data_IF_644730100869
#
_entry.id   IF_644730100869
#
_cell.length_a   1.000
_cell.length_b   1.000
_cell.length_c   1.000
_cell.angle_alpha   90.00
_cell.angle_beta   90.00
_cell.angle_gamma   90.00
#
_symmetry.space_group_name_H-M   'P 1'
#
loop_
_entity.id
_entity.type
_entity.pdbx_description
1 polymer ?
#
# COMPACT_ATOMS: atom_id res chain seq x y z
N UNK A 1 -28.20 11.84 -1.86
CA UNK A 1 -27.95 10.24 -1.16
C UNK A 1 -26.77 9.41 -1.78
N UNK A 2 -26.19 10.03 -2.90
CA UNK A 2 -25.51 9.41 -3.51
C UNK A 2 -23.47 9.58 -3.16
N UNK A 3 -23.70 10.15 -2.36
CA UNK A 3 -22.43 10.75 -1.20
C UNK A 3 -21.99 9.69 -0.35
N UNK A 4 -22.67 9.72 1.27
CA UNK A 4 -22.79 9.08 2.29
C UNK A 4 -21.72 7.78 1.93
N UNK A 5 -22.43 7.13 0.98
CA UNK A 5 -21.95 5.27 0.71
C UNK A 5 -20.57 5.29 0.05
N UNK A 6 -19.96 6.19 -0.98
CA UNK A 6 -18.81 5.84 -1.31
C UNK A 6 -17.91 7.06 -0.48
N UNK A 7 -18.11 7.87 0.81
CA UNK A 7 -17.24 8.27 2.04
C UNK A 7 -17.14 6.99 2.62
N UNK A 8 -18.32 6.12 2.94
CA UNK A 8 -18.27 5.22 3.65
C UNK A 8 -17.12 4.24 3.34
N UNK A 9 -17.10 3.66 1.94
CA UNK A 9 -16.46 2.59 1.18
C UNK A 9 -15.14 3.40 1.37
N UNK A 10 -14.44 4.48 1.27
CA UNK A 10 -13.26 5.16 1.58
C UNK A 10 -12.74 4.75 2.33
N UNK A 11 -13.37 4.60 3.93
CA UNK A 11 -12.92 4.65 5.46
C UNK A 11 -12.64 3.72 5.38
N UNK A 12 -13.73 2.76 5.07
CA UNK A 12 -13.54 1.10 5.25
C UNK A 12 -12.21 0.69 4.36
N UNK A 13 -12.09 0.99 3.41
CA UNK A 13 -10.35 0.84 2.42
C UNK A 13 -9.51 1.48 3.00
N UNK A 14 -9.69 2.40 3.53
CA UNK A 14 -8.60 2.90 4.85
C UNK A 14 -8.18 2.14 5.77
N UNK A 15 -9.41 1.89 6.16
CA UNK A 15 -8.73 1.19 7.81
C UNK A 15 -8.27 -0.40 7.16
N UNK A 16 -8.34 -1.11 5.98
CA UNK A 16 -7.53 -1.87 5.98
C UNK A 16 -6.12 -1.86 5.05
N UNK A 17 -6.43 -0.86 4.53
CA UNK A 17 -4.55 -0.16 4.32
C UNK A 17 -3.94 -0.04 5.96
N UNK A 18 -4.33 0.66 6.96
CA UNK A 18 -4.04 0.69 8.19
C UNK A 18 -3.66 -0.96 8.48
N UNK A 19 -4.72 -1.70 8.56
CA UNK A 19 -4.61 -3.33 8.97
C UNK A 19 -3.16 -3.71 8.15
N UNK A 20 -3.12 -3.52 7.26
CA UNK A 20 -2.03 -4.19 6.10
C UNK A 20 -0.49 -3.09 7.04
N UNK A 21 -0.86 -2.22 7.04
CA UNK A 21 0.70 -1.75 7.69
C UNK A 21 1.04 -2.42 8.54
N UNK A 22 -0.04 -2.30 9.60
CA UNK A 22 0.20 -2.83 11.17
C UNK A 22 1.02 -4.49 10.58
N UNK A 23 0.10 -5.39 9.72
CA UNK A 23 0.74 -6.23 9.39
C UNK A 23 2.19 -6.53 8.65
N UNK A 24 2.30 -5.74 8.19
CA UNK A 24 4.11 -5.37 7.15
C UNK A 24 4.93 -4.96 8.53
N UNK A 25 4.56 -3.94 9.30
CA UNK A 25 5.29 -3.75 10.37
C UNK A 25 5.82 -4.94 11.53
N UNK A 26 4.59 -6.08 11.55
CA UNK A 26 5.26 -7.21 12.59
C UNK A 26 5.87 -7.98 11.87
N UNK A 27 5.98 -8.26 10.52
CA UNK A 27 6.51 -9.19 9.55
C UNK A 27 7.92 -8.72 9.09
N UNK A 28 7.98 -7.78 9.20
CA UNK A 28 9.27 -6.91 8.13
C UNK A 28 9.87 -5.84 9.01
N UNK A 29 11.42 -5.63 9.15
CA UNK A 29 12.19 -4.34 9.80
C UNK A 29 11.16 -3.17 8.92
N UNK A 30 11.23 -2.16 9.74
CA UNK A 30 11.21 -0.53 9.15
C UNK A 30 11.75 -0.40 7.52
N UNK A 31 11.81 0.38 6.90
CA UNK A 31 12.31 1.02 6.08
C UNK A 31 13.54 1.62 6.14
N UNK A 32 14.67 1.26 5.65
CA UNK A 32 15.61 1.86 5.91
C UNK A 32 16.43 3.05 5.02
N UNK A 33 15.84 3.22 3.73
CA UNK A 33 16.49 3.77 2.91
C UNK A 33 15.20 3.87 1.63
N UNK A 34 15.28 4.84 0.88
CA UNK A 34 14.57 5.14 -0.13
C UNK A 34 14.39 4.39 -1.51
N UNK A 35 15.43 3.72 -1.91
CA UNK A 35 15.54 2.50 -2.70
C UNK A 35 15.39 1.51 -2.84
N UNK A 36 15.34 0.86 -1.28
CA UNK A 36 15.10 0.10 -0.69
C UNK A 36 13.54 -0.13 -0.50
N UNK A 37 12.91 1.28 0.04
CA UNK A 37 11.45 1.53 0.07
C UNK A 37 10.92 1.47 -1.02
N UNK A 38 11.21 2.12 -2.63
CA UNK A 38 11.00 1.88 -3.97
C UNK A 38 11.06 0.35 -4.34
N UNK A 39 12.11 -0.30 -3.91
CA UNK A 39 11.91 -1.51 -4.38
C UNK A 39 10.83 -2.67 -4.02
N UNK A 40 10.73 -2.29 -2.47
CA UNK A 40 9.35 -2.75 -2.28
C UNK A 40 8.21 -2.56 -2.45
N UNK A 41 7.95 -0.88 -2.89
CA UNK A 41 6.35 -1.08 -3.33
C UNK A 41 6.63 -0.87 -5.26
N UNK A 42 7.94 -1.65 -5.67
CA UNK A 42 7.93 -1.60 -7.31
C UNK A 42 7.47 -3.53 -7.54
N UNK A 43 7.96 -4.14 -6.34
CA UNK A 43 7.44 -5.47 -6.09
C UNK A 43 6.11 -5.72 -6.58
N UNK A 44 5.58 -4.95 -5.52
CA UNK A 44 3.78 -5.00 -5.31
C UNK A 44 2.89 -4.45 -6.61
N UNK A 45 3.78 -3.31 -7.29
CA UNK A 45 3.35 -3.47 -8.73
C UNK A 45 3.22 -4.30 -9.67
N UNK A 46 4.90 -4.61 -9.93
CA UNK A 46 4.65 -5.80 -10.78
C UNK A 46 3.99 -7.28 -10.41
N UNK A 47 3.30 -7.59 -9.42
CA UNK A 47 2.48 -8.12 -9.29
C UNK A 47 1.01 -8.10 -9.52
N UNK A 48 0.65 -6.87 -9.22
CA UNK A 48 -0.84 -6.14 -9.53
C UNK A 48 -0.56 -6.20 -10.91
N UNK A 49 0.35 -5.93 -11.62
CA UNK A 49 0.61 -5.74 -13.13
C UNK A 49 0.14 -7.13 -13.79
N UNK A 50 0.89 -7.98 -12.99
CA UNK A 50 0.35 -9.39 -13.74
C UNK A 50 -0.72 -9.80 -13.50
N UNK A 51 -1.82 -9.45 -12.19
CA UNK A 51 -3.07 -10.11 -12.43
C UNK A 51 -3.50 -8.70 -13.47
N UNK A 52 -3.11 -7.96 -13.95
CA UNK A 52 -3.71 -7.27 -15.14
C UNK A 52 -3.79 -7.63 -16.68
N UNK A 53 -2.62 -8.21 -16.74
CA UNK A 53 -1.86 -8.65 -18.02
C UNK A 53 -2.69 -10.29 -18.43
N UNK A 54 -2.61 -10.90 -16.71
CA UNK A 54 -3.57 -12.07 -16.79
C UNK A 54 -4.54 -12.02 -16.85
N UNK A 55 -5.85 -10.69 -17.31
CA UNK A 55 -6.86 -10.56 -16.89
C UNK A 55 -7.83 -10.95 -15.96
N UNK A 56 -7.29 -10.88 -14.71
CA UNK A 56 -7.68 -10.94 -12.93
C UNK A 56 -7.40 -9.91 -12.44
N UNK A 57 -7.49 -8.79 -12.76
CA UNK A 57 -7.26 -7.33 -12.37
C UNK A 57 -8.76 -6.88 -11.76
N UNK A 58 -9.64 -7.27 -11.11
CA UNK A 58 -10.53 -7.26 -10.98
C UNK A 58 -10.91 -8.00 -9.42
N UNK A 59 -10.08 -9.04 -9.53
CA UNK A 59 -10.13 -10.38 -8.41
C UNK A 59 -9.40 -9.75 -7.01
N UNK A 60 -9.87 -10.86 -6.45
CA UNK A 60 -8.99 -11.08 -4.88
C UNK A 60 -8.03 -10.41 -4.51
N UNK A 61 -6.97 -10.85 -5.24
CA UNK A 61 -5.46 -11.16 -5.43
C UNK A 61 -5.31 -9.56 -5.63
N UNK A 62 -5.83 -8.92 -7.34
CA UNK A 62 -5.54 -7.80 -7.71
C UNK A 62 -5.83 -6.76 -6.51
N UNK A 63 -7.08 -7.06 -5.92
CA UNK A 63 -7.41 -6.19 -4.70
C UNK A 63 -6.32 -6.04 -3.69
N UNK A 64 -5.99 -7.10 -3.16
CA UNK A 64 -4.78 -7.27 -2.04
C UNK A 64 -3.16 -6.61 -2.56
N UNK A 65 -3.07 -6.46 -3.63
CA UNK A 65 -1.67 -6.33 -4.33
C UNK A 65 -1.72 -4.52 -4.28
N UNK A 66 -3.12 -4.07 -4.33
CA UNK A 66 -3.45 -2.24 -4.91
C UNK A 66 -3.38 -1.98 -3.00
N UNK A 67 -3.97 -3.21 -2.13
CA UNK A 67 -3.99 -2.67 -0.66
C UNK A 67 -2.70 -2.23 -0.76
N UNK A 68 -1.64 -3.48 -0.62
CA UNK A 68 -0.07 -3.79 -0.39
C UNK A 68 0.38 -2.15 -1.07
N UNK A 69 0.61 -2.16 -2.55
CA UNK A 69 0.98 -0.93 -2.67
C UNK A 69 0.93 0.57 -1.97
N UNK A 70 -0.46 0.73 -1.40
CA UNK A 70 -1.03 1.61 -0.74
C UNK A 70 -0.49 1.85 0.71
N UNK A 71 -0.68 0.59 1.73
CA UNK A 71 -0.02 0.29 2.57
C UNK A 71 1.59 0.83 2.61
N UNK A 72 2.46 0.34 1.82
CA UNK A 72 3.75 0.57 1.53
C UNK A 72 4.22 1.84 0.89
N UNK A 73 3.29 2.63 0.68
CA UNK A 73 3.32 3.99 0.69
C UNK A 73 3.19 4.65 1.70
N UNK A 74 2.35 3.78 2.45
CA UNK A 74 2.16 4.75 3.92
C UNK A 74 3.07 4.42 5.00
N UNK A 75 3.95 2.78 4.87
CA UNK A 75 5.16 3.06 5.59
C UNK A 75 6.03 3.57 5.10
N UNK A 76 6.26 3.77 3.65
CA UNK A 76 7.13 4.86 3.35
C UNK A 76 7.07 6.41 3.65
N UNK A 77 6.27 6.71 3.88
CA UNK A 77 6.07 8.03 4.81
C UNK A 77 6.30 8.18 6.22
N UNK A 78 5.67 6.83 6.75
CA UNK A 78 6.21 6.71 8.39
C UNK A 78 7.48 6.85 8.44
N UNK A 79 8.54 5.72 8.04
CA UNK A 79 9.38 5.45 8.03
C UNK A 79 10.89 6.61 7.97
N UNK A 80 10.43 6.82 6.33
CA UNK A 80 11.47 7.95 5.86
C UNK A 80 11.06 9.30 5.66
N UNK A 81 9.64 9.88 5.89
CA UNK A 81 9.67 11.06 6.10
C UNK A 81 9.17 11.95 6.93
N UNK A 82 9.28 10.98 8.14
CA UNK A 82 9.22 12.00 10.08
C UNK A 82 10.04 13.13 10.50
N UNK A 83 11.05 12.86 9.90
CA UNK A 83 12.33 13.93 10.31
C UNK A 83 12.80 15.18 9.10
N UNK A 84 12.54 16.06 8.88
CA UNK A 84 13.00 16.97 7.66
C UNK A 84 14.13 17.03 7.92
N UNK A 85 14.62 16.24 7.38
CA UNK A 85 16.20 15.89 6.71
C UNK A 85 16.40 17.61 5.57
N UNK A 86 16.72 18.43 6.51
CA UNK A 86 17.46 19.92 5.55
C UNK A 86 18.82 18.60 4.88
N UNK A 87 18.36 18.98 3.66
CA UNK A 87 19.50 19.16 2.89
C UNK A 87 20.26 20.08 2.31
#
# INVERSE_FOLDING_TARGET
MADTTKATAIRAIALEIAEEVERADTKHPPLNSPHEAWSVIYEELEELREHVRADTGRGPEARKEAIQIAAMGLRYVLNLCTEVRHG
#
